data_IF_225661399148
#
_entry.id   IF_225661399148
#
_cell.length_a   1.000
_cell.length_b   1.000
_cell.length_c   1.000
_cell.angle_alpha   90.00
_cell.angle_beta   90.00
_cell.angle_gamma   90.00
#
_symmetry.space_group_name_H-M   'P 1'
#
loop_
_entity.id
_entity.type
_entity.pdbx_description
1 polymer ?
#
# COMPACT_ATOMS: atom_id res chain seq x y z
N UNK A 1 -32.89 73.36 54.04
CA UNK A 1 -31.97 72.65 54.05
C UNK A 1 -32.66 71.01 54.44
N UNK A 2 -32.44 69.83 52.62
CA UNK A 2 -32.83 69.10 52.70
C UNK A 2 -31.75 68.04 52.38
N UNK A 3 -31.35 67.06 53.28
CA UNK A 3 -29.89 65.96 52.77
C UNK A 3 -30.76 64.97 52.17
N UNK A 4 -30.60 64.49 50.77
CA UNK A 4 -30.67 63.01 50.08
C UNK A 4 -29.87 62.42 50.49
N UNK A 5 -30.13 61.29 51.24
CA UNK A 5 -28.91 59.96 51.22
C UNK A 5 -29.37 59.63 49.82
N UNK A 6 -28.36 58.87 49.16
CA UNK A 6 -28.25 58.11 47.90
C UNK A 6 -27.93 56.65 48.60
N UNK A 7 -28.76 55.84 48.43
CA UNK A 7 -28.42 54.39 48.63
C UNK A 7 -27.66 53.68 47.36
N UNK A 8 -26.44 53.25 47.39
CA UNK A 8 -25.93 52.54 46.21
C UNK A 8 -26.38 51.01 46.19
N UNK A 9 -26.97 50.32 45.44
CA UNK A 9 -27.29 49.09 45.27
C UNK A 9 -26.34 48.57 44.76
N UNK A 10 -25.23 47.69 45.88
CA UNK A 10 -24.14 46.91 45.08
C UNK A 10 -25.32 45.68 44.35
N UNK A 11 -24.60 45.90 43.25
CA UNK A 11 -24.97 44.21 42.31
C UNK A 11 -24.02 43.43 42.23
N UNK A 12 -24.47 42.44 42.95
CA UNK A 12 -23.22 40.93 43.67
C UNK A 12 -23.65 40.27 41.62
N UNK A 13 -22.47 40.61 41.19
CA UNK A 13 -22.11 39.50 39.81
C UNK A 13 -21.92 38.18 40.37
N UNK A 14 -22.37 37.52 39.85
CA UNK A 14 -22.24 35.88 40.00
C UNK A 14 -21.01 35.28 38.94
N UNK A 15 -19.91 35.53 39.41
CA UNK A 15 -18.72 34.67 38.52
C UNK A 15 -19.37 32.89 38.78
N UNK A 16 -19.81 32.81 37.25
CA UNK A 16 -19.75 31.45 36.20
C UNK A 16 -18.59 31.00 36.42
N UNK A 17 -17.59 30.47 37.60
CA UNK A 17 -16.58 29.47 36.65
C UNK A 17 -16.92 27.99 35.98
N UNK A 18 -16.61 28.85 34.37
CA UNK A 18 -16.25 27.76 33.26
C UNK A 18 -15.25 26.78 33.57
N UNK A 19 -15.68 25.55 34.16
CA UNK A 19 -14.44 24.47 34.65
C UNK A 19 -13.91 23.96 32.97
N UNK A 20 -12.85 24.40 32.79
CA UNK A 20 -12.20 23.32 31.38
C UNK A 20 -11.82 22.13 31.94
N UNK A 21 -12.21 21.13 31.79
CA UNK A 21 -11.59 19.94 31.75
C UNK A 21 -11.15 19.82 30.19
N UNK A 22 -9.67 19.69 30.48
CA UNK A 22 -8.72 19.33 29.54
C UNK A 22 -8.99 17.78 29.26
N UNK A 23 -9.63 17.35 28.30
CA UNK A 23 -9.43 15.98 27.90
C UNK A 23 -7.92 15.67 27.35
N UNK A 24 -7.12 15.07 28.12
CA UNK A 24 -5.66 14.42 28.06
C UNK A 24 -6.20 13.16 27.15
N UNK A 25 -6.20 12.73 25.62
CA UNK A 25 -6.62 12.19 24.91
C UNK A 25 -5.14 11.68 24.67
N UNK A 26 -4.91 10.53 25.73
CA UNK A 26 -3.66 9.54 25.62
C UNK A 26 -3.71 8.92 24.20
N UNK A 27 -2.81 9.34 23.26
CA UNK A 27 -2.14 8.79 22.23
C UNK A 27 -1.41 7.61 22.61
N UNK A 28 -1.88 6.44 22.11
CA UNK A 28 -1.39 5.08 22.11
C UNK A 28 -0.49 4.60 21.12
N UNK A 29 0.55 4.95 21.38
CA UNK A 29 1.51 4.71 20.26
C UNK A 29 1.68 3.25 19.99
N UNK A 30 1.08 2.82 19.24
CA UNK A 30 1.20 1.59 18.67
C UNK A 30 2.36 1.21 18.04
N UNK A 31 3.33 0.28 18.63
CA UNK A 31 4.18 -0.29 18.28
C UNK A 31 4.20 -1.27 17.32
N UNK A 32 4.88 -0.88 16.26
CA UNK A 32 5.03 -2.30 14.96
C UNK A 32 5.49 -3.15 15.72
N UNK A 33 4.91 -4.17 15.64
CA UNK A 33 5.23 -5.97 16.17
C UNK A 33 5.40 -5.98 14.69
N UNK A 34 6.94 -6.45 14.62
CA UNK A 34 8.10 -7.03 14.22
C UNK A 34 7.58 -9.26 14.02
N UNK A 35 7.16 -9.85 12.89
CA UNK A 35 7.36 -10.94 13.17
C UNK A 35 7.52 -11.68 11.85
N UNK A 36 8.59 -12.36 12.29
CA UNK A 36 9.13 -13.26 11.03
C UNK A 36 9.01 -14.64 11.04
N UNK A 37 8.55 -15.67 10.27
CA UNK A 37 8.43 -17.07 9.94
C UNK A 37 9.53 -18.04 9.65
N UNK A 38 10.29 -18.51 10.54
CA UNK A 38 11.73 -18.96 10.79
C UNK A 38 11.56 -20.87 10.31
N UNK A 39 10.27 -21.66 10.30
CA UNK A 39 9.85 -22.43 10.43
C UNK A 39 8.64 -23.11 10.23
N UNK A 40 7.88 -24.25 9.73
CA UNK A 40 7.04 -24.60 9.51
C UNK A 40 7.15 -26.14 9.85
N UNK A 41 5.78 -26.98 10.53
CA UNK A 41 5.73 -28.15 10.90
C UNK A 41 4.31 -28.18 11.26
N UNK A 42 3.91 -29.67 11.34
CA UNK A 42 2.45 -30.16 11.16
C UNK A 42 1.55 -29.44 11.95
N UNK A 43 0.70 -28.44 11.30
CA UNK A 43 -0.11 -27.63 12.39
C UNK A 43 0.18 -26.19 13.25
N UNK A 44 2.02 -26.24 12.94
CA UNK A 44 2.78 -25.25 14.06
C UNK A 44 3.58 -24.49 13.22
N UNK A 45 3.61 -23.26 13.72
CA UNK A 45 4.58 -22.33 12.71
C UNK A 45 5.52 -21.88 13.85
N UNK A 46 6.95 -21.79 13.66
CA UNK A 46 8.19 -20.84 14.44
C UNK A 46 8.30 -19.80 14.29
N UNK A 47 8.15 -18.85 14.96
CA UNK A 47 8.28 -17.00 14.55
C UNK A 47 8.91 -16.62 15.58
N UNK A 48 9.46 -15.63 15.08
CA UNK A 48 10.66 -14.54 15.59
C UNK A 48 9.09 -13.48 16.29
N UNK A 49 9.32 -12.91 17.26
CA UNK A 49 8.42 -11.04 17.54
C UNK A 49 9.14 -10.48 18.23
N UNK A 50 9.02 -9.78 17.33
CA UNK A 50 9.97 -8.19 18.20
C UNK A 50 11.24 -8.90 18.56
N UNK A 51 12.33 -9.41 17.44
CA UNK A 51 13.57 -10.06 17.84
C UNK A 51 13.96 -11.20 18.92
N UNK A 52 12.98 -11.37 19.70
CA UNK A 52 12.85 -12.58 20.91
C UNK A 52 13.55 -13.76 20.15
N UNK A 53 13.83 -15.01 20.92
CA UNK A 53 14.21 -16.30 20.55
C UNK A 53 12.95 -16.49 20.15
N UNK A 54 13.39 -17.17 18.74
CA UNK A 54 11.85 -18.30 18.19
C UNK A 54 11.03 -18.85 18.96
N UNK A 55 10.13 -19.21 18.92
CA UNK A 55 9.19 -19.71 19.60
C UNK A 55 7.97 -20.49 18.73
N UNK A 56 7.71 -21.74 18.81
CA UNK A 56 7.15 -22.38 18.59
C UNK A 56 5.34 -22.08 18.94
N UNK A 57 4.39 -22.06 17.91
CA UNK A 57 2.77 -21.59 18.27
C UNK A 57 1.80 -22.71 17.38
N UNK A 58 1.06 -23.31 18.01
CA UNK A 58 -0.06 -24.03 17.04
C UNK A 58 -1.04 -23.65 16.28
N UNK A 59 -1.65 -24.15 15.15
CA UNK A 59 -2.97 -23.01 15.23
C UNK A 59 -3.99 -22.96 15.96
N UNK A 60 -4.26 -21.91 15.97
CA UNK A 60 -5.73 -21.76 16.99
C UNK A 60 -4.89 -20.94 18.58
N UNK A 61 -3.37 -20.68 18.27
CA UNK A 61 -2.94 -19.86 19.49
C UNK A 61 -3.07 -18.75 19.29
N UNK A 62 -2.47 -17.47 20.38
CA UNK A 62 -2.53 -16.73 20.36
C UNK A 62 -1.34 -16.17 19.98
N UNK A 63 -0.42 -15.02 19.36
CA UNK A 63 0.96 -15.22 19.47
C UNK A 63 1.28 -14.05 20.37
N UNK A 64 0.98 -12.92 20.06
CA UNK A 64 0.64 -12.04 21.00
C UNK A 64 -0.92 -11.23 21.24
N UNK A 65 -1.05 -10.32 22.23
CA UNK A 65 -2.94 -9.95 22.44
C UNK A 65 -3.56 -9.30 20.84
N UNK A 66 -3.08 -9.00 19.89
CA UNK A 66 -3.22 -8.22 18.56
C UNK A 66 -3.31 -9.80 17.87
N UNK A 67 -2.25 -11.13 17.81
CA UNK A 67 -2.18 -11.48 16.89
C UNK A 67 -2.48 -13.18 17.02
N UNK A 68 -2.84 -13.82 16.50
CA UNK A 68 -3.19 -15.03 16.35
C UNK A 68 -3.32 -15.88 15.09
N UNK A 69 -2.40 -17.33 15.27
CA UNK A 69 -2.12 -18.28 14.35
C UNK A 69 -3.47 -18.69 13.52
N UNK A 70 -3.98 -18.86 12.45
CA UNK A 70 -5.01 -18.96 12.20
C UNK A 70 -5.18 -20.28 10.92
N UNK A 71 -3.69 -20.63 10.72
CA UNK A 71 -3.67 -21.75 9.58
C UNK A 71 -1.92 -22.15 9.30
N UNK A 72 -1.43 -23.06 9.01
CA UNK A 72 -0.26 -23.36 8.34
C UNK A 72 -0.30 -24.22 7.01
N UNK A 73 0.24 -23.65 6.31
CA UNK A 73 0.34 -24.69 4.91
C UNK A 73 1.81 -25.16 4.81
N UNK A 74 2.43 -25.95 3.59
CA UNK A 74 3.41 -26.35 3.29
C UNK A 74 4.80 -25.04 3.20
N UNK A 75 4.74 -24.01 3.28
CA UNK A 75 5.42 -23.13 2.75
C UNK A 75 5.16 -21.26 3.73
N UNK A 76 3.84 -22.03 4.31
CA UNK A 76 3.71 -20.02 4.90
C UNK A 76 2.70 -20.79 6.15
N UNK A 77 2.46 -19.41 6.90
CA UNK A 77 1.35 -19.57 7.83
C UNK A 77 0.52 -18.21 7.71
N UNK A 78 -0.53 -18.19 8.33
CA UNK A 78 -2.03 -17.80 8.02
C UNK A 78 -2.01 -16.96 9.55
N UNK A 79 -1.91 -15.82 10.02
CA UNK A 79 -2.27 -14.74 10.85
C UNK A 79 -3.75 -14.43 10.92
N UNK A 80 -4.14 -14.24 12.12
CA UNK A 80 -5.03 -12.47 12.19
C UNK A 80 -4.38 -11.82 12.87
N UNK A 81 -4.52 -10.49 12.36
CA UNK A 81 -3.76 -9.44 13.18
C UNK A 81 -5.04 -8.22 13.40
N UNK A 82 -5.33 -7.49 14.25
CA UNK A 82 -6.55 -7.01 14.56
C UNK A 82 -7.14 -7.38 14.00
N UNK A 83 -8.17 -8.49 13.64
CA UNK A 83 -8.62 -9.19 12.57
C UNK A 83 -9.09 -9.21 11.17
N UNK A 84 -8.07 -8.81 10.84
CA UNK A 84 -7.36 -9.15 9.38
C UNK A 84 -6.34 -9.93 9.51
N UNK A 85 -6.55 -10.92 7.91
CA UNK A 85 -5.59 -11.93 7.94
C UNK A 85 -4.47 -11.65 6.77
N UNK A 86 -3.16 -11.85 7.58
CA UNK A 86 -2.05 -12.02 7.08
C UNK A 86 -1.41 -13.38 6.17
N UNK A 87 -0.67 -13.43 5.40
CA UNK A 87 0.00 -14.98 5.57
C UNK A 87 1.66 -14.00 5.42
N UNK A 88 2.49 -15.04 6.13
CA UNK A 88 3.40 -15.64 6.59
C UNK A 88 4.35 -16.10 5.87
N UNK A 89 5.86 -15.74 4.63
CA UNK A 89 6.13 -16.99 4.20
C UNK A 89 7.58 -17.13 4.59
N UNK A 90 8.27 -18.37 4.68
CA UNK A 90 9.39 -18.78 5.27
C UNK A 90 10.39 -17.75 5.32
N UNK A 91 11.32 -17.21 5.94
CA UNK A 91 12.24 -16.18 5.06
C UNK A 91 12.10 -15.09 5.34
N UNK A 92 10.32 -14.56 5.49
CA UNK A 92 10.01 -13.29 5.52
C UNK A 92 9.75 -12.05 6.64
N UNK A 93 10.42 -11.69 6.92
CA UNK A 93 10.19 -10.76 8.06
C UNK A 93 8.26 -9.78 7.89
N UNK A 94 7.50 -9.93 8.38
CA UNK A 94 6.46 -8.87 8.12
C UNK A 94 6.42 -8.04 9.29
N UNK A 95 7.05 -6.65 9.01
CA UNK A 95 7.09 -5.76 9.49
C UNK A 95 5.44 -5.07 9.78
N UNK A 96 4.46 -5.26 10.66
CA UNK A 96 3.36 -4.61 10.92
C UNK A 96 3.59 -3.07 11.43
N UNK A 97 4.02 -2.16 9.99
CA UNK A 97 3.55 -1.08 10.39
C UNK A 97 2.24 -0.13 10.35
N UNK A 98 2.08 -0.15 11.64
CA UNK A 98 1.04 0.99 12.01
C UNK A 98 0.99 1.79 12.14
N UNK A 99 1.16 2.66 10.77
CA UNK A 99 1.08 3.48 9.66
C UNK A 99 1.59 3.73 8.78
N UNK A 100 1.03 3.37 8.08
CA UNK A 100 1.51 3.31 6.18
C UNK A 100 2.83 4.22 5.85
N UNK A 101 3.65 4.53 6.47
CA UNK A 101 4.46 5.38 5.93
C UNK A 101 4.93 4.76 4.56
N UNK A 102 4.98 3.64 4.02
CA UNK A 102 5.22 2.95 2.92
C UNK A 102 4.32 1.80 2.52
N UNK A 103 3.52 2.09 1.78
CA UNK A 103 2.57 1.32 0.79
C UNK A 103 3.40 0.01 -0.03
N UNK A 104 3.23 -1.30 0.48
CA UNK A 104 3.54 -2.26 -0.76
C UNK A 104 2.95 -3.04 -0.61
N UNK A 105 3.86 -3.76 -1.73
CA UNK A 105 2.71 -5.30 -2.81
C UNK A 105 4.14 -6.54 -3.18
N UNK A 106 3.43 -7.27 -2.54
CA UNK A 106 4.20 -8.75 -2.52
C UNK A 106 3.17 -9.31 -3.95
N UNK A 107 4.17 -9.46 -4.93
CA UNK A 107 4.04 -10.19 -6.45
C UNK A 107 4.34 -11.60 -6.38
N UNK A 108 3.75 -12.69 -7.04
CA UNK A 108 4.35 -13.80 -7.02
C UNK A 108 5.05 -13.96 -8.59
N UNK A 109 6.55 -14.57 -8.75
CA UNK A 109 6.57 -15.22 -10.29
C UNK A 109 5.97 -16.30 -10.72
N UNK A 110 5.72 -15.62 -12.25
CA UNK A 110 4.56 -16.96 -12.82
C UNK A 110 5.23 -18.13 -13.11
N UNK A 111 5.25 -19.45 -13.98
CA UNK A 111 6.08 -20.47 -14.28
C UNK A 111 7.51 -19.63 -14.44
N UNK A 112 7.40 -18.67 -15.68
CA UNK A 112 8.18 -17.84 -16.56
C UNK A 112 9.16 -17.37 -16.21
N UNK A 113 9.19 -17.19 -14.73
CA UNK A 113 9.77 -16.27 -13.94
C UNK A 113 9.43 -14.36 -14.10
N UNK A 114 8.31 -14.21 -14.90
CA UNK A 114 7.71 -12.98 -14.84
C UNK A 114 6.42 -12.81 -13.63
N UNK A 115 6.83 -11.45 -13.32
CA UNK A 115 5.73 -10.53 -12.51
C UNK A 115 4.90 -9.78 -12.80
N UNK A 116 3.65 -10.17 -12.43
CA UNK A 116 2.16 -9.50 -12.67
C UNK A 116 1.43 -9.02 -11.64
N UNK A 117 0.93 -7.90 -11.85
CA UNK A 117 0.06 -7.44 -11.23
C UNK A 117 -0.99 -6.74 -11.61
N UNK A 118 -2.30 -6.34 -10.71
CA UNK A 118 -3.28 -5.62 -11.40
C UNK A 118 -3.53 -4.68 -11.05
N UNK A 119 -2.91 -3.78 -12.11
CA UNK A 119 -3.19 -2.27 -12.15
C UNK A 119 -4.66 -1.73 -12.29
N UNK A 120 -4.96 -0.71 -10.93
CA UNK A 120 -5.94 0.03 -11.13
C UNK A 120 -5.87 1.44 -11.90
N UNK A 121 -6.24 2.43 -13.21
CA UNK A 121 -5.82 3.09 -13.31
C UNK A 121 -6.72 4.63 -13.36
N UNK A 122 -6.56 5.72 -12.97
CA UNK A 122 -7.68 6.41 -12.72
C UNK A 122 -9.01 6.42 -12.30
N UNK A 123 -9.10 5.37 -10.90
CA UNK A 123 -9.72 4.52 -10.61
C UNK A 123 -10.63 4.03 -11.25
N UNK A 124 -10.71 3.29 -12.59
CA UNK A 124 -11.30 3.00 -13.63
C UNK A 124 -11.49 1.00 -13.13
N UNK A 125 -11.35 0.38 -14.08
CA UNK A 125 -11.37 -1.21 -14.28
C UNK A 125 -9.86 -1.44 -14.19
N UNK A 126 -9.64 -2.85 -13.54
CA UNK A 126 -8.22 -3.29 -13.48
C UNK A 126 -7.81 -3.36 -14.93
N UNK A 127 -6.66 -3.54 -14.53
CA UNK A 127 -5.48 -3.94 -16.03
C UNK A 127 -4.61 -4.82 -16.01
N UNK A 128 -4.45 -5.79 -15.99
CA UNK A 128 -2.99 -6.97 -15.82
C UNK A 128 -1.59 -6.13 -16.70
N UNK A 129 -1.27 -6.07 -15.39
CA UNK A 129 0.37 -5.68 -16.26
C UNK A 129 1.84 -6.50 -16.42
N UNK A 130 2.30 -6.21 -16.58
CA UNK A 130 3.73 -7.15 -16.76
C UNK A 130 4.83 -6.20 -16.18
N UNK A 131 5.17 -6.58 -14.48
CA UNK A 131 6.42 -5.35 -14.40
C UNK A 131 8.31 -5.04 -15.46
N UNK A 132 8.24 -4.30 -15.81
CA UNK A 132 9.36 -4.03 -16.87
C UNK A 132 10.16 -3.03 -16.58
N UNK A 133 11.23 -3.12 -16.04
CA UNK A 133 11.98 -2.65 -15.84
C UNK A 133 12.78 -1.97 -17.21
N UNK A 134 12.92 -2.80 -17.86
CA UNK A 134 13.23 -2.80 -19.93
C UNK A 134 12.31 -1.08 -20.12
N UNK A 135 10.67 -1.37 -19.98
CA UNK A 135 10.18 -0.40 -20.33
C UNK A 135 10.60 1.01 -20.07
N UNK A 136 9.99 2.12 -20.41
CA UNK A 136 10.49 3.44 -19.93
C UNK A 136 9.48 4.33 -19.05
N UNK A 137 8.17 3.66 -19.91
CA UNK A 137 6.66 4.35 -19.26
C UNK A 137 5.79 2.95 -18.93
N UNK A 138 4.83 3.42 -18.57
CA UNK A 138 3.64 2.39 -18.31
C UNK A 138 3.43 1.90 -19.82
N UNK A 139 2.97 1.55 -20.11
CA UNK A 139 2.41 0.97 -21.39
C UNK A 139 1.18 0.20 -21.80
N UNK A 140 0.35 0.85 -22.82
CA UNK A 140 -1.02 0.36 -23.25
C UNK A 140 -1.27 0.25 -24.37
N UNK A 141 -2.08 -0.68 -25.14
CA UNK A 141 -2.80 -0.37 -26.22
C UNK A 141 -3.63 0.66 -26.24
N UNK A 142 -4.08 1.19 -27.68
CA UNK A 142 -5.25 2.33 -27.85
C UNK A 142 -6.78 1.42 -27.14
N UNK A 143 -6.94 0.23 -27.67
CA UNK A 143 -7.79 -0.27 -27.21
C UNK A 143 -8.20 -0.37 -25.80
N UNK A 144 -7.17 -0.61 -24.57
CA UNK A 144 -6.71 -0.87 -23.08
C UNK A 144 -7.23 0.85 -22.97
N UNK A 145 -6.31 1.96 -23.80
CA UNK A 145 -7.01 3.23 -23.13
C UNK A 145 -8.16 3.90 -23.42
N UNK A 146 -8.84 3.34 -24.18
CA UNK A 146 -10.22 3.68 -24.87
C UNK A 146 -10.90 3.12 -23.70
N UNK A 147 -10.74 1.75 -23.35
CA UNK A 147 -11.70 1.46 -22.35
C UNK A 147 -11.40 1.39 -21.16
N UNK A 148 -10.98 2.07 -20.34
CA UNK A 148 -10.08 2.96 -19.57
C UNK A 148 -10.51 3.98 -19.58
N UNK A 149 -11.47 4.81 -20.91
CA UNK A 149 -11.75 6.37 -20.86
C UNK A 149 -10.74 7.72 -20.97
N UNK A 150 -9.28 7.14 -21.21
CA UNK A 150 -8.15 7.64 -21.65
C UNK A 150 -8.45 7.96 -23.28
N UNK A 151 -8.33 9.31 -23.40
CA UNK A 151 -8.34 9.96 -24.30
C UNK A 151 -7.18 10.37 -24.98
N UNK A 152 -6.28 9.04 -24.92
CA UNK A 152 -4.77 9.28 -25.30
C UNK A 152 -4.38 10.38 -26.74
N UNK A 153 -6.16 10.26 -27.64
CA UNK A 153 -5.28 11.35 -28.67
C UNK A 153 -4.67 13.19 -28.50
N UNK A 154 -5.20 13.49 -27.10
CA UNK A 154 -4.97 14.54 -26.88
C UNK A 154 -3.50 14.32 -25.90
N UNK A 155 -2.70 13.43 -26.13
CA UNK A 155 -1.68 13.47 -25.24
C UNK A 155 -0.57 13.81 -26.14
N UNK A 156 0.94 13.91 -25.96
CA UNK A 156 2.06 14.48 -26.71
C UNK A 156 2.16 12.90 -28.12
N UNK A 157 2.30 13.25 -29.66
CA UNK A 157 2.81 12.33 -30.01
C UNK A 157 4.11 12.15 -29.59
N UNK A 158 4.34 10.73 -30.05
CA UNK A 158 5.66 10.39 -29.19
C UNK A 158 6.03 8.90 -30.19
N UNK A 159 7.25 8.45 -29.89
CA UNK A 159 7.61 6.90 -30.97
C UNK A 159 8.32 6.30 -29.74
N UNK A 160 8.39 4.81 -29.51
CA UNK A 160 8.90 3.60 -28.80
C UNK A 160 9.27 3.22 -29.62
N UNK A 161 10.85 2.59 -29.16
CA UNK A 161 11.56 1.86 -29.73
C UNK A 161 11.03 0.23 -29.36
N UNK A 162 10.95 -0.45 -29.86
CA UNK A 162 10.69 -1.74 -29.26
C UNK A 162 11.23 -3.37 -30.09
N UNK A 163 11.09 -4.00 -29.81
CA UNK A 163 11.73 -5.27 -30.30
C UNK A 163 11.33 -5.54 -31.88
N UNK A 164 10.56 -5.02 -32.22
CA UNK A 164 9.95 -5.14 -33.29
C UNK A 164 9.91 -4.00 -34.61
N UNK A 165 10.84 -3.19 -34.30
CA UNK A 165 11.04 -1.37 -34.28
C UNK A 165 10.59 -0.31 -33.92
N UNK A 166 10.75 0.43 -34.39
CA UNK A 166 10.13 2.24 -33.83
C UNK A 166 8.29 1.97 -34.11
N UNK A 167 7.58 1.98 -33.31
CA UNK A 167 6.06 2.56 -33.59
C UNK A 167 5.75 3.27 -33.01
N UNK A 168 4.44 4.64 -34.07
CA UNK A 168 4.08 5.75 -32.99
C UNK A 168 3.61 5.32 -31.92
N UNK A 169 3.79 6.47 -31.08
CA UNK A 169 2.91 6.18 -29.52
C UNK A 169 1.91 7.85 -29.34
N UNK A 170 1.70 7.58 -28.04
CA UNK A 170 1.04 8.86 -27.55
C UNK A 170 1.62 8.69 -25.82
N UNK A 171 2.30 10.06 -25.74
CA UNK A 171 2.67 10.27 -24.09
C UNK A 171 0.86 11.09 -23.68
N UNK A 172 0.75 10.13 -22.63
CA UNK A 172 0.24 10.64 -21.55
C UNK A 172 0.19 10.68 -20.44
N UNK A 173 -0.37 11.86 -19.79
CA UNK A 173 -0.27 11.84 -18.12
C UNK A 173 -1.83 11.23 -17.50
N UNK A 174 -1.42 10.22 -16.65
CA UNK A 174 -2.47 9.59 -15.79
C UNK A 174 -2.55 10.13 -14.59
N UNK A 175 -3.28 10.11 -14.16
CA UNK A 175 -4.15 10.87 -12.89
C UNK A 175 -3.64 9.86 -11.41
N UNK A 176 -4.04 8.66 -11.95
CA UNK A 176 -3.21 7.61 -10.39
C UNK A 176 -3.19 6.41 -11.42
N UNK A 177 -2.28 5.43 -10.58
CA UNK A 177 -2.14 4.17 -11.01
C UNK A 177 -1.93 3.15 -9.70
N UNK A 178 -2.72 2.49 -9.35
CA UNK A 178 -3.00 1.93 -7.85
C UNK A 178 -2.60 0.53 -8.02
N UNK A 179 -1.60 -0.38 -7.11
CA UNK A 179 -1.35 -1.71 -7.50
C UNK A 179 -1.23 -2.03 -5.84
N UNK A 180 -1.86 -2.93 -5.80
CA UNK A 180 -1.90 -3.32 -4.14
C UNK A 180 -2.52 -1.95 -3.94
N UNK A 181 -1.69 -2.02 -1.84
CA UNK A 181 -1.97 -0.75 -1.50
C UNK A 181 -1.23 0.60 -2.27
N UNK A 182 -0.25 0.25 -2.98
CA UNK A 182 0.72 1.46 -3.74
C UNK A 182 -0.20 2.19 -4.88
N UNK A 183 -0.38 3.55 -4.16
CA UNK A 183 -1.20 4.25 -4.91
C UNK A 183 0.05 5.80 -5.41
N UNK A 184 0.18 5.81 -6.42
CA UNK A 184 0.82 6.54 -7.40
C UNK A 184 0.23 8.28 -8.29
N UNK A 185 0.68 9.00 -7.89
CA UNK A 185 -0.65 9.89 -8.62
C UNK A 185 0.73 10.53 -9.69
N UNK A 186 0.06 11.14 -10.93
CA UNK A 186 0.88 11.64 -12.73
C UNK A 186 2.06 10.69 -12.88
N UNK A 187 1.30 9.40 -13.08
CA UNK A 187 2.28 8.55 -13.85
C UNK A 187 2.26 8.84 -15.35
N UNK A 188 3.68 9.01 -15.93
CA UNK A 188 3.57 9.06 -17.30
C UNK A 188 3.70 7.59 -17.98
N UNK A 189 2.52 7.63 -19.02
CA UNK A 189 2.11 6.55 -19.63
C UNK A 189 2.04 6.55 -21.15
N UNK A 190 2.90 5.44 -22.08
CA UNK A 190 3.05 5.62 -23.84
C UNK A 190 1.59 4.75 -24.17
N UNK A 191 0.85 4.98 -24.85
CA UNK A 191 -0.61 4.58 -25.66
C UNK A 191 0.32 4.01 -27.07
N UNK A 192 -0.15 2.98 -27.11
CA UNK A 192 0.64 2.04 -28.46
C UNK A 192 -0.97 2.06 -29.27
N UNK A 193 -0.37 2.49 -31.04
CA UNK A 193 -1.74 2.49 -31.37
C UNK A 193 -1.85 1.10 -32.24
N UNK A 194 -0.91 0.34 -31.95
CA UNK A 194 -1.11 -0.64 -32.77
C UNK A 194 -1.41 -1.93 -31.33
N UNK A 195 -1.70 -3.19 -31.37
CA UNK A 195 -2.33 -3.83 -30.36
C UNK A 195 -0.95 -4.58 -29.56
N UNK A 196 -0.92 -4.27 -28.50
CA UNK A 196 0.58 -4.91 -27.55
C UNK A 196 -0.42 -5.78 -26.67
N UNK A 197 0.26 -7.26 -26.53
CA UNK A 197 0.18 -8.43 -25.98
C UNK A 197 0.15 -8.40 -24.55
N UNK A 198 0.13 -7.59 -24.19
CA UNK A 198 0.25 -7.40 -22.60
C UNK A 198 0.60 -6.02 -22.38
N UNK A 199 -0.27 -5.47 -21.06
CA UNK A 199 0.38 -3.95 -20.70
C UNK A 199 1.54 -4.08 -19.43
N UNK A 200 2.52 -3.34 -19.51
CA UNK A 200 3.96 -3.10 -19.33
C UNK A 200 3.71 -2.13 -18.28
N UNK A 201 4.13 -2.75 -16.55
CA UNK A 201 4.61 -1.65 -16.03
C UNK A 201 6.41 -0.67 -15.71
N UNK A 202 6.20 0.00 -16.12
CA UNK A 202 7.88 0.46 -16.99
C UNK A 202 8.22 1.65 -15.31
N UNK A 203 9.60 2.34 -15.78
CA UNK A 203 10.17 3.10 -15.04
C UNK A 203 9.31 4.40 -14.48
N UNK A 204 8.46 4.88 -15.38
CA UNK A 204 7.82 5.65 -15.19
C UNK A 204 6.80 5.94 -13.51
N UNK A 205 6.60 4.56 -13.22
CA UNK A 205 6.30 4.08 -12.09
C UNK A 205 6.98 3.63 -11.05
N UNK A 206 7.96 2.40 -11.83
CA UNK A 206 8.60 1.60 -10.58
C UNK A 206 9.76 2.74 -10.13
N UNK A 207 10.25 3.96 -10.91
CA UNK A 207 11.75 4.42 -10.49
C UNK A 207 11.07 4.82 -8.95
N UNK A 208 9.54 5.04 -8.75
CA UNK A 208 9.11 5.56 -7.46
C UNK A 208 9.27 4.84 -6.16
N UNK A 209 9.46 3.21 -6.47
CA UNK A 209 9.72 2.25 -5.74
C UNK A 209 10.82 1.77 -5.58
N UNK A 210 10.85 0.86 -4.15
CA UNK A 210 12.02 -0.12 -4.23
C UNK A 210 11.51 -1.53 -4.51
N UNK A 211 12.73 -1.98 -4.84
CA UNK A 211 11.89 -3.75 -5.40
C UNK A 211 13.14 -4.60 -4.93
N UNK A 212 12.84 -5.34 -4.12
CA UNK A 212 13.47 -6.71 -3.44
C UNK A 212 12.91 -7.44 -4.47
N UNK A 213 13.75 -8.99 -5.10
CA UNK A 213 13.30 -9.38 -5.37
C UNK A 213 14.19 -11.26 -5.00
N UNK A 214 13.35 -12.01 -4.22
CA UNK A 214 13.63 -13.30 -3.04
C UNK A 214 13.49 -14.30 -4.15
N UNK A 215 13.53 -14.95 -4.80
CA UNK A 215 13.67 -16.45 -5.48
C UNK A 215 12.30 -16.14 -6.85
N UNK A 216 11.15 -16.77 -6.01
CA UNK A 216 9.81 -16.18 -6.97
C UNK A 216 8.85 -15.13 -6.50
N UNK A 217 9.40 -14.69 -5.49
CA UNK A 217 8.79 -12.98 -5.11
C UNK A 217 9.25 -12.15 -5.13
N UNK A 218 8.51 -11.03 -5.54
CA UNK A 218 8.90 -9.70 -5.55
C UNK A 218 8.33 -8.69 -4.91
N UNK A 219 9.54 -7.59 -3.53
CA UNK A 219 8.53 -6.70 -3.18
C UNK A 219 8.51 -5.59 -3.73
N UNK A 220 7.78 -4.89 -4.44
CA UNK A 220 7.74 -3.55 -4.29
C UNK A 220 6.96 -2.74 -2.87
N UNK A 221 7.82 -1.42 -2.81
CA UNK A 221 7.64 -0.82 -1.56
C UNK A 221 7.72 0.70 -2.14
N UNK A 222 6.39 1.76 -2.13
CA UNK A 222 6.99 3.35 -2.19
C UNK A 222 7.83 3.72 -1.46
N UNK A 223 8.54 4.55 -2.07
CA UNK A 223 9.87 5.47 -1.36
C UNK A 223 8.83 6.57 -0.89
N UNK A 224 9.79 7.16 0.53
CA UNK A 224 8.99 7.98 0.57
C UNK A 224 9.51 9.42 0.05
#
# INVERSE_FOLDING_TARGET
MRRVYWRSRLKRTAFFGASLTLFLSSISSSSAIDLNLVALSNGKAMLIVDDKPPKMFAVGSQITPEIKLIGVNQNSAHVEINGKRQTLFLGHAVLQNNASKNASVTLQASENGHFFAEAKINGGSNLKVLVDTGASYLSMSAADAKRLGIDYKKGVPSRSSTANGIVPTYLVRLDSVKIGDIELFQVDASIHENEMGICLLGMSFLKRLSMTREGQQMVLTKKL
#
